data_IF_843384236806
#
_entry.id   IF_843384236806
#
_cell.length_a   1.000
_cell.length_b   1.000
_cell.length_c   1.000
_cell.angle_alpha   90.00
_cell.angle_beta   90.00
_cell.angle_gamma   90.00
#
_symmetry.space_group_name_H-M   'P 1'
#
loop_
_entity.id
_entity.type
_entity.pdbx_description
1 polymer ?
#
# COMPACT_ATOMS: atom_id res chain seq x y z
N UNK A 1 22.31 -32.83 21.87
CA UNK A 1 20.85 -32.37 20.90
C UNK A 1 20.77 -31.62 21.18
N UNK A 2 21.11 -30.23 20.29
CA UNK A 2 21.22 -28.97 21.00
C UNK A 2 19.40 -28.41 20.34
N UNK A 3 19.26 -28.16 21.49
CA UNK A 3 17.98 -27.13 21.76
C UNK A 3 18.30 -26.12 20.52
N UNK A 4 17.65 -25.62 19.70
CA UNK A 4 17.24 -24.20 18.69
C UNK A 4 16.95 -23.13 20.13
N UNK A 5 17.99 -22.64 20.12
CA UNK A 5 16.50 -20.87 20.21
C UNK A 5 16.17 -20.10 19.39
N UNK A 6 14.81 -20.62 20.32
CA UNK A 6 13.50 -19.71 19.04
C UNK A 6 13.87 -18.01 19.57
N UNK A 7 14.85 -17.50 18.81
CA UNK A 7 15.17 -16.04 18.40
C UNK A 7 13.31 -15.67 19.04
N UNK A 8 13.47 -14.85 20.21
CA UNK A 8 11.76 -14.14 20.01
C UNK A 8 12.16 -13.11 19.89
N UNK A 9 11.81 -12.45 18.15
CA UNK A 9 11.46 -11.36 17.62
C UNK A 9 10.91 -10.40 18.44
N UNK A 10 11.46 -9.30 18.66
CA UNK A 10 10.57 -8.19 19.76
C UNK A 10 9.18 -7.56 19.00
N UNK A 11 8.12 -7.84 19.13
CA UNK A 11 6.75 -7.91 18.66
C UNK A 11 7.16 -6.24 18.50
N UNK A 12 6.86 -5.76 17.52
CA UNK A 12 6.44 -3.97 17.35
C UNK A 12 5.67 -3.54 18.67
N UNK A 13 4.39 -3.84 18.96
CA UNK A 13 3.07 -4.18 19.89
C UNK A 13 2.79 -4.73 20.83
N UNK A 14 2.37 -4.86 21.67
CA UNK A 14 1.77 -5.25 23.01
C UNK A 14 0.54 -5.87 22.48
N UNK A 15 0.10 -6.62 23.68
CA UNK A 15 -1.61 -7.24 22.99
C UNK A 15 -2.26 -6.15 23.37
N UNK A 16 -2.40 -5.14 24.21
CA UNK A 16 -2.69 -4.17 24.47
C UNK A 16 -3.14 -2.80 23.58
N UNK A 17 -2.15 -2.86 23.13
CA UNK A 17 -2.16 -1.55 22.01
C UNK A 17 -2.79 -2.52 20.53
N UNK A 18 -2.32 -3.68 20.68
CA UNK A 18 -3.35 -3.99 19.34
C UNK A 18 -4.72 -4.13 19.76
N UNK A 19 -5.26 -4.67 21.12
CA UNK A 19 -6.74 -4.21 21.00
C UNK A 19 -7.11 -3.17 20.39
N UNK A 20 -6.39 -2.29 21.36
CA UNK A 20 -6.74 -0.49 21.28
C UNK A 20 -7.13 -0.37 19.83
N UNK A 21 -5.62 -0.32 18.69
CA UNK A 21 -5.64 -0.60 17.59
C UNK A 21 -6.64 -1.14 16.92
N UNK A 22 -7.01 -2.23 16.76
CA UNK A 22 -8.50 -3.25 16.56
C UNK A 22 -9.65 -1.87 16.89
N UNK A 23 -10.00 -1.83 17.71
CA UNK A 23 -11.16 -0.72 18.00
C UNK A 23 -11.22 0.52 17.02
N UNK A 24 -9.90 1.05 16.86
CA UNK A 24 -9.82 2.44 16.34
C UNK A 24 -10.04 2.40 14.91
N UNK A 25 -9.19 0.69 14.42
CA UNK A 25 -9.45 0.58 12.88
C UNK A 25 -10.80 0.22 12.52
N UNK A 26 -11.66 -0.50 13.34
CA UNK A 26 -13.11 -0.84 12.94
C UNK A 26 -14.03 0.73 13.08
N UNK A 27 -13.37 1.75 13.83
CA UNK A 27 -14.22 2.87 13.66
C UNK A 27 -13.63 3.51 12.38
N UNK A 28 -12.49 3.20 11.89
CA UNK A 28 -12.29 4.23 10.53
C UNK A 28 -12.60 3.17 9.48
N UNK A 29 -12.53 2.18 9.50
CA UNK A 29 -12.66 0.98 8.31
C UNK A 29 -13.76 0.07 8.74
N UNK A 30 -15.11 0.45 8.88
CA UNK A 30 -16.24 -0.75 9.06
C UNK A 30 -16.53 -1.38 8.12
N UNK A 31 -17.24 -2.96 8.58
CA UNK A 31 -17.56 -3.10 7.47
C UNK A 31 -18.68 -2.68 6.63
N UNK A 32 -18.47 -3.41 5.35
CA UNK A 32 -19.61 -2.23 4.34
C UNK A 32 -19.38 -2.70 3.07
N UNK A 33 -20.80 -2.83 1.77
CA UNK A 33 -20.94 -2.64 0.92
C UNK A 33 -19.67 -4.17 0.48
N UNK A 34 -20.17 -5.19 0.81
CA UNK A 34 -19.44 -6.41 0.77
C UNK A 34 -18.07 -6.42 0.90
N UNK A 35 -17.19 -5.80 1.81
CA UNK A 35 -15.94 -5.15 2.04
C UNK A 35 -15.94 -5.60 3.68
N UNK A 36 -14.88 -5.98 4.17
CA UNK A 36 -14.84 -7.00 6.31
C UNK A 36 -14.80 -5.75 6.47
N UNK A 37 -14.75 -5.74 7.97
CA UNK A 37 -14.45 -4.51 8.84
C UNK A 37 -12.70 -4.84 8.84
N UNK A 38 -11.93 -3.74 9.15
CA UNK A 38 -10.30 -3.88 9.65
C UNK A 38 -10.03 -5.07 10.38
N UNK A 39 -10.82 -5.08 12.13
CA UNK A 39 -10.57 -6.31 12.53
C UNK A 39 -10.64 -7.55 11.78
N UNK A 40 -11.78 -7.94 11.25
CA UNK A 40 -12.09 -9.07 9.91
C UNK A 40 -10.57 -9.10 9.32
N UNK A 41 -10.37 -8.25 9.08
CA UNK A 41 -9.06 -8.39 7.97
C UNK A 41 -8.14 -8.62 8.51
N UNK A 42 -7.83 -8.74 9.84
CA UNK A 42 -6.80 -9.16 10.39
C UNK A 42 -5.81 -7.44 10.46
N UNK A 43 -6.08 -6.37 10.55
CA UNK A 43 -5.12 -4.92 10.36
C UNK A 43 -4.16 -5.18 11.48
N UNK A 44 -4.96 -5.39 12.79
CA UNK A 44 -4.14 -5.48 13.96
C UNK A 44 -3.30 -6.63 14.35
N UNK A 45 -3.21 -7.49 13.65
CA UNK A 45 -2.16 -8.59 13.64
C UNK A 45 -1.15 -8.22 12.79
N UNK A 46 -0.71 -9.00 11.97
CA UNK A 46 0.48 -9.45 11.23
C UNK A 46 0.84 -7.91 10.03
N UNK A 47 -0.60 -7.28 10.03
CA UNK A 47 -0.53 -6.53 8.86
C UNK A 47 0.15 -4.82 9.50
N UNK A 48 -0.13 -4.39 10.65
CA UNK A 48 0.77 -3.35 11.07
C UNK A 48 2.11 -3.57 11.39
N UNK A 49 2.51 -4.71 11.83
CA UNK A 49 3.76 -5.33 11.62
C UNK A 49 4.98 -5.10 10.26
N UNK A 50 3.62 -4.96 9.21
CA UNK A 50 4.57 -5.19 7.89
C UNK A 50 4.64 -4.12 7.93
N UNK A 51 3.64 -2.98 7.88
CA UNK A 51 3.97 -1.65 7.17
C UNK A 51 4.77 -1.05 8.68
N UNK A 52 4.55 -1.07 9.51
CA UNK A 52 5.56 -0.69 10.73
C UNK A 52 7.14 -1.27 10.27
N UNK A 53 7.54 -2.00 9.84
CA UNK A 53 8.93 -2.43 9.34
C UNK A 53 9.20 -1.66 8.02
N UNK A 54 8.52 -1.51 7.26
CA UNK A 54 8.45 -0.06 5.94
C UNK A 54 8.17 1.18 6.87
N UNK A 55 7.59 1.62 7.20
CA UNK A 55 7.24 3.03 7.67
C UNK A 55 7.53 3.66 9.47
N UNK A 56 8.66 3.18 10.02
CA UNK A 56 8.58 3.59 11.65
C UNK A 56 8.06 4.27 11.96
N UNK A 57 7.95 5.83 11.23
CA UNK A 57 7.68 7.08 11.71
C UNK A 57 6.32 6.74 12.24
N UNK A 58 4.97 6.02 11.46
CA UNK A 58 4.01 5.76 11.41
C UNK A 58 3.47 5.14 13.06
N UNK A 59 4.58 3.93 13.47
CA UNK A 59 4.59 3.51 14.73
C UNK A 59 5.03 4.37 15.68
N UNK A 60 5.72 5.08 15.56
CA UNK A 60 5.96 6.59 16.86
C UNK A 60 4.69 7.03 17.25
N UNK A 61 4.04 7.52 16.20
CA UNK A 61 2.70 8.35 15.79
C UNK A 61 1.44 7.26 16.40
N UNK A 62 1.23 6.38 16.03
CA UNK A 62 -0.13 5.41 16.78
C UNK A 62 0.30 5.15 18.53
N UNK A 63 1.26 4.87 18.73
CA UNK A 63 2.19 4.47 20.00
C UNK A 63 1.88 6.06 20.38
N UNK A 64 1.59 7.12 20.42
CA UNK A 64 1.18 7.91 20.84
C UNK A 64 -0.27 8.16 21.04
N UNK A 65 -1.15 7.79 19.90
CA UNK A 65 -2.29 7.69 20.34
C UNK A 65 -2.79 6.18 21.34
N UNK A 66 -2.28 5.31 21.30
CA UNK A 66 -2.49 4.09 21.65
C UNK A 66 -2.42 4.30 23.38
N UNK A 67 -1.05 5.44 23.93
CA UNK A 67 -1.17 5.67 25.03
C UNK A 67 -1.83 6.07 25.80
N UNK A 68 -2.53 7.10 24.90
CA UNK A 68 -3.67 8.08 25.32
C UNK A 68 -4.89 8.02 25.18
N UNK A 69 -5.20 6.11 25.17
CA UNK A 69 -6.54 5.22 25.26
C UNK A 69 -5.91 4.35 25.56
N UNK A 70 -4.72 4.09 27.01
CA UNK A 70 -4.49 2.35 27.42
C UNK A 70 -5.39 2.41 28.40
N UNK A 71 -6.62 2.99 28.91
CA UNK A 71 -7.56 2.52 29.81
C UNK A 71 -8.49 2.48 29.18
N UNK A 72 -8.87 2.89 28.14
CA UNK A 72 -10.14 2.96 26.93
C UNK A 72 -9.95 3.11 25.68
N UNK A 73 -10.57 2.52 25.16
CA UNK A 73 -10.56 2.69 23.90
C UNK A 73 -11.86 3.85 23.08
N UNK A 74 -11.31 4.62 21.93
CA UNK A 74 -12.54 5.81 21.83
C UNK A 74 -13.94 5.24 21.62
N UNK A 75 -14.89 5.74 21.95
CA UNK A 75 -16.40 5.60 21.43
C UNK A 75 -16.90 5.95 20.04
N UNK A 76 -16.11 6.96 19.71
CA UNK A 76 -16.25 7.06 18.74
C UNK A 76 -15.47 7.80 17.07
N UNK A 77 -15.57 8.44 15.88
CA UNK A 77 -14.65 8.92 15.24
C UNK A 77 -14.43 10.25 15.36
N UNK A 78 -15.10 11.29 16.34
CA UNK A 78 -15.24 12.43 16.62
C UNK A 78 -14.00 12.71 17.70
N UNK A 79 -14.47 12.00 18.64
CA UNK A 79 -13.89 11.63 19.84
C UNK A 79 -11.98 11.33 19.47
N UNK A 80 -11.96 10.27 18.66
CA UNK A 80 -10.46 9.91 18.19
C UNK A 80 -9.81 10.95 17.57
N UNK A 81 -10.45 11.74 16.78
CA UNK A 81 -10.08 13.05 16.03
C UNK A 81 -9.29 14.38 16.65
N UNK A 82 -10.50 14.62 17.99
CA UNK A 82 -9.90 15.32 19.04
C UNK A 82 -8.76 15.18 19.72
N UNK A 83 -8.61 13.98 20.20
CA UNK A 83 -7.98 13.32 21.64
C UNK A 83 -6.59 13.20 20.08
N UNK A 84 -6.23 12.75 19.20
CA UNK A 84 -5.53 12.48 18.28
C UNK A 84 -5.45 13.25 17.50
N UNK A 85 -5.26 14.36 17.78
CA UNK A 85 -5.41 15.50 16.42
C UNK A 85 -4.35 15.41 15.76
N UNK A 86 -2.84 15.69 16.54
CA UNK A 86 -1.78 15.86 15.93
C UNK A 86 -1.07 14.12 15.19
N UNK A 87 -2.20 13.30 15.36
CA UNK A 87 -1.44 11.70 14.95
C UNK A 87 -2.59 11.59 14.21
N UNK A 88 -3.74 11.53 13.92
CA UNK A 88 -5.00 10.97 13.43
C UNK A 88 -4.61 11.05 11.69
N UNK A 89 -4.26 11.38 10.94
CA UNK A 89 -3.40 11.43 9.90
C UNK A 89 -2.25 10.19 9.69
N UNK A 90 -1.60 9.87 10.51
CA UNK A 90 -0.85 9.10 10.13
C UNK A 90 -1.20 7.83 10.84
N UNK A 91 -1.86 7.77 11.96
CA UNK A 91 -2.50 6.60 12.45
C UNK A 91 -3.63 6.20 11.49
N UNK A 92 -3.97 6.99 10.68
CA UNK A 92 -5.14 6.53 9.92
C UNK A 92 -4.37 5.99 8.58
N UNK A 93 -3.46 6.60 8.01
CA UNK A 93 -2.23 5.85 6.85
C UNK A 93 -1.66 5.11 7.18
N UNK A 94 -1.44 4.08 8.69
CA UNK A 94 -0.67 3.13 8.92
C UNK A 94 -2.07 2.45 9.27
N UNK A 95 -3.00 1.88 9.48
CA UNK A 95 -4.49 1.33 9.25
C UNK A 95 -4.84 0.96 8.03
N UNK A 96 -5.25 1.85 7.12
CA UNK A 96 -5.87 1.99 5.81
C UNK A 96 -4.47 1.16 5.10
N UNK A 97 -3.17 0.94 5.57
CA UNK A 97 -1.86 1.11 4.90
C UNK A 97 -2.23 -1.09 5.44
N UNK A 98 -2.18 -1.24 6.21
CA UNK A 98 -2.20 -2.40 6.96
C UNK A 98 -3.86 -3.50 5.90
N UNK A 99 -4.78 -2.91 5.77
CA UNK A 99 -5.97 -3.35 5.84
C UNK A 99 -5.70 -3.71 4.03
N UNK A 100 -5.57 -2.68 3.33
CA UNK A 100 -5.23 -2.57 1.95
C UNK A 100 -4.22 -3.71 1.00
N UNK A 101 -3.25 -3.81 2.14
CA UNK A 101 -2.70 -5.19 1.69
C UNK A 101 -2.95 -6.18 2.08
N UNK A 102 -4.23 -6.56 2.71
CA UNK A 102 -4.86 -7.83 2.61
C UNK A 102 -5.62 -8.33 1.64
N UNK A 103 -5.31 -9.79 1.27
CA UNK A 103 -4.90 -10.22 0.20
C UNK A 103 -7.14 -10.58 -0.37
N UNK A 104 -7.64 -11.04 0.96
CA UNK A 104 -9.20 -10.42 1.14
C UNK A 104 -9.72 -9.15 0.24
N UNK A 105 -8.81 -8.05 1.00
CA UNK A 105 -9.41 -6.92 0.48
C UNK A 105 -8.94 -6.33 -0.62
N UNK A 106 -8.08 -6.91 -1.38
CA UNK A 106 -7.62 -6.62 -2.69
C UNK A 106 -8.14 -7.38 -3.50
N UNK A 107 -8.65 -8.69 -3.16
CA UNK A 107 -9.27 -9.59 -4.33
C UNK A 107 -10.96 -8.58 -4.13
N UNK A 108 -11.46 -8.31 -3.27
CA UNK A 108 -12.88 -7.54 -3.17
C UNK A 108 -12.58 -6.23 -3.73
N UNK A 109 -11.61 -5.90 -3.60
CA UNK A 109 -11.59 -4.12 -5.13
C UNK A 109 -11.20 -4.81 -6.07
N UNK A 110 -11.38 -5.98 -6.41
CA UNK A 110 -11.02 -6.22 -8.21
C UNK A 110 -9.64 -6.00 -8.22
N UNK A 111 -8.43 -5.64 -7.18
CA UNK A 111 -7.26 -5.41 -7.98
C UNK A 111 -6.67 -6.32 -7.43
N UNK A 112 -6.28 -7.22 -8.80
CA UNK A 112 -5.03 -8.24 -8.53
C UNK A 112 -4.21 -7.72 -8.98
N UNK A 113 -3.39 -8.46 -7.94
CA UNK A 113 -2.18 -8.44 -7.11
C UNK A 113 -1.18 -8.20 -9.11
N UNK A 114 -0.39 -7.37 -9.37
CA UNK A 114 0.99 -7.10 -10.02
C UNK A 114 0.68 -8.87 -10.81
N UNK A 115 0.26 -9.00 -12.29
CA UNK A 115 0.49 -10.21 -13.08
C UNK A 115 1.86 -9.63 -13.35
N UNK A 116 2.68 -10.85 -13.44
CA UNK A 116 3.97 -10.97 -14.16
C UNK A 116 3.08 -10.78 -15.42
N UNK A 117 3.37 -9.73 -16.33
CA UNK A 117 3.71 -9.66 -17.81
C UNK A 117 5.06 -10.48 -18.34
N UNK A 118 4.72 -11.87 -18.76
CA UNK A 118 6.08 -12.34 -19.40
C UNK A 118 6.62 -11.48 -20.75
N UNK A 119 7.45 -10.53 -20.32
CA UNK A 119 8.13 -9.96 -21.44
C UNK A 119 8.32 -11.14 -22.91
N UNK A 120 7.96 -10.61 -24.24
CA UNK A 120 8.53 -11.43 -25.32
C UNK A 120 9.87 -11.22 -25.12
N UNK A 121 10.74 -12.62 -25.53
CA UNK A 121 12.08 -12.43 -26.16
C UNK A 121 12.60 -11.22 -27.05
N UNK A 122 13.99 -10.22 -26.50
CA UNK A 122 14.30 -9.50 -26.57
C UNK A 122 14.33 -10.16 -28.59
N UNK A 123 14.72 -11.11 -29.08
CA UNK A 123 14.41 -11.41 -30.90
C UNK A 123 12.97 -11.31 -31.52
N UNK A 124 11.94 -11.80 -30.37
CA UNK A 124 10.50 -11.32 -31.12
C UNK A 124 10.09 -9.94 -31.04
N UNK A 125 10.71 -9.28 -29.85
CA UNK A 125 10.27 -7.68 -29.60
C UNK A 125 10.73 -7.17 -30.91
N UNK A 126 12.07 -7.75 -31.04
CA UNK A 126 12.79 -6.83 -32.20
C UNK A 126 11.88 -6.96 -33.84
N UNK A 127 11.62 -8.73 -33.99
CA UNK A 127 10.82 -8.58 -35.12
C UNK A 127 9.90 -8.05 -35.26
N UNK A 128 9.05 -7.80 -34.20
CA UNK A 128 7.99 -7.02 -34.33
C UNK A 128 8.04 -5.66 -34.34
N UNK A 129 9.18 -5.13 -34.06
CA UNK A 129 9.72 -3.96 -34.53
C UNK A 129 10.01 -3.50 -35.54
N UNK A 130 10.71 -4.23 -35.93
CA UNK A 130 11.17 -4.82 -37.50
C UNK A 130 10.21 -4.60 -38.43
N UNK A 131 8.83 -5.16 -38.01
CA UNK A 131 7.55 -5.45 -39.10
C UNK A 131 6.93 -4.09 -39.09
N UNK A 132 6.56 -3.41 -37.83
CA UNK A 132 5.80 -2.20 -37.77
C UNK A 132 6.73 -0.71 -38.62
N UNK A 133 8.26 -1.04 -38.74
CA UNK A 133 8.83 -0.09 -39.25
C UNK A 133 8.97 -0.62 -40.93
N UNK A 134 8.97 -1.38 -41.30
CA UNK A 134 9.23 -2.06 -42.49
C UNK A 134 8.67 -1.72 -44.00
N UNK A 135 7.33 -0.79 -43.26
CA UNK A 135 6.64 0.36 -44.62
C UNK A 135 7.72 1.78 -44.76
N UNK A 136 7.41 2.02 -43.70
CA UNK A 136 8.47 2.99 -43.46
C UNK A 136 10.02 3.08 -44.13
N UNK A 137 10.47 2.12 -44.17
CA UNK A 137 12.12 1.98 -44.41
C UNK A 137 11.54 1.57 -46.27
N UNK A 138 10.45 0.62 -46.77
CA UNK A 138 9.98 0.65 -47.75
C UNK A 138 9.76 1.80 -48.71
N UNK A 139 9.30 3.06 -48.12
CA UNK A 139 9.18 4.03 -48.18
C UNK A 139 10.38 5.05 -48.76
N UNK A 140 10.85 4.72 -48.13
CA UNK A 140 12.24 5.84 -48.26
C UNK A 140 12.14 7.35 -47.64
N UNK A 141 13.49 7.78 -47.58
CA UNK A 141 13.50 9.08 -46.72
C UNK A 141 12.43 10.15 -47.44
N UNK A 142 11.74 10.48 -46.76
CA UNK A 142 10.99 11.70 -47.01
C UNK A 142 11.38 12.96 -46.70
N UNK A 143 12.27 13.78 -47.05
CA UNK A 143 12.95 15.05 -46.61
C UNK A 143 12.08 16.51 -47.04
N UNK A 144 11.84 17.05 -46.15
CA UNK A 144 11.66 18.76 -46.85
C UNK A 144 12.32 19.18 -46.76
N UNK A 145 12.63 20.21 -47.73
CA UNK A 145 13.57 21.12 -48.02
C UNK A 145 13.17 22.52 -47.29
N UNK A 146 13.60 22.73 -46.08
CA UNK A 146 13.76 24.18 -45.30
C UNK A 146 13.57 25.13 -46.43
N UNK A 147 12.31 25.89 -46.32
CA UNK A 147 12.64 27.25 -47.20
C UNK A 147 13.76 28.34 -46.93
N UNK A 148 14.62 28.35 -47.86
CA UNK A 148 16.02 29.48 -47.70
C UNK A 148 14.67 30.70 -47.64
N UNK A 149 14.73 31.17 -46.34
CA UNK A 149 14.13 32.66 -46.06
C UNK A 149 14.93 33.76 -46.90
N UNK A 150 14.05 33.69 -48.32
CA UNK A 150 14.27 35.62 -48.46
C UNK A 150 14.02 36.60 -47.48
N UNK A 151 15.18 37.28 -46.80
CA UNK A 151 14.45 38.38 -45.85
C UNK A 151 14.64 39.28 -47.22
N UNK A 152 13.72 40.45 -47.28
CA UNK A 152 13.56 41.68 -47.24
C UNK A 152 13.11 42.11 -47.08
#
# INVERSE_FOLDING_TARGET
>A
MTSKTITHAQSLWTDEERATLSVIADLLIPAGQGMPAASQAGVAGDGIDEVGTLRPDLVQAAKMVTGQFADAAPSDLDELRELAKDHFAPLSELLASAYFLRPEVADAIGYRQRIEIPLDSEATREAEFSDLVAPVLGRGNVWRTTPSGQRS
#
